data_IF_488488088554
#
_entry.id   IF_488488088554
#
_cell.length_a   1.000
_cell.length_b   1.000
_cell.length_c   1.000
_cell.angle_alpha   90.00
_cell.angle_beta   90.00
_cell.angle_gamma   90.00
#
_symmetry.space_group_name_H-M   'P 1'
#
loop_
_entity.id
_entity.type
_entity.pdbx_description
1 polymer ?
#
# COMPACT_ATOMS: atom_id res chain seq x y z
N UNK A 1 23.00 -11.10 8.41
CA UNK A 1 21.55 -10.02 9.11
C UNK A 1 20.43 -9.38 8.35
N UNK A 2 20.35 -9.48 7.32
CA UNK A 2 19.17 -8.91 6.57
C UNK A 2 18.34 -9.95 6.92
N UNK A 3 18.29 -11.25 6.14
CA UNK A 3 16.95 -11.80 6.48
C UNK A 3 16.58 -11.96 7.90
N UNK A 4 17.22 -12.07 8.84
CA UNK A 4 16.47 -12.15 10.15
C UNK A 4 16.26 -11.14 10.66
N UNK A 5 16.33 -9.78 10.26
CA UNK A 5 15.74 -8.34 10.41
C UNK A 5 14.52 -8.23 9.37
N UNK A 6 14.28 -8.87 7.78
CA UNK A 6 13.21 -9.13 7.62
C UNK A 6 12.25 -9.90 8.35
N UNK A 7 12.65 -11.03 8.78
CA UNK A 7 11.79 -12.59 9.50
C UNK A 7 11.05 -11.49 10.59
N UNK A 8 11.83 -10.78 11.46
CA UNK A 8 11.26 -10.33 12.36
C UNK A 8 10.41 -9.20 12.18
N UNK A 9 10.72 -8.19 11.32
CA UNK A 9 9.57 -6.97 11.06
C UNK A 9 8.79 -7.77 9.92
N UNK A 10 8.97 -8.49 9.80
CA UNK A 10 7.53 -9.34 8.71
C UNK A 10 6.29 -9.99 9.65
N UNK A 11 7.39 -10.64 11.07
CA UNK A 11 6.16 -11.37 11.52
C UNK A 11 5.69 -10.17 12.99
N UNK A 12 6.81 -9.34 12.70
CA UNK A 12 5.77 -7.67 14.06
C UNK A 12 4.52 -6.93 13.04
N UNK A 13 4.72 -7.33 11.65
CA UNK A 13 3.98 -6.19 10.62
C UNK A 13 2.68 -7.27 10.15
N UNK A 14 2.77 -8.90 10.51
CA UNK A 14 1.89 -9.85 10.41
C UNK A 14 0.87 -9.89 11.80
N UNK A 15 1.71 -9.59 12.80
CA UNK A 15 0.99 -9.80 14.24
C UNK A 15 0.07 -8.75 14.81
N UNK A 16 0.29 -7.00 13.59
CA UNK A 16 0.03 -6.06 13.60
C UNK A 16 -1.53 -6.19 13.13
N UNK A 17 -1.24 -6.34 11.97
CA UNK A 17 -2.16 -6.53 10.81
C UNK A 17 -3.70 -7.34 11.78
N UNK A 18 -2.98 -8.41 12.02
CA UNK A 18 -4.13 -9.30 12.34
C UNK A 18 -4.73 -8.93 13.85
N UNK A 19 -4.06 -7.92 14.54
CA UNK A 19 -4.82 -7.86 15.96
C UNK A 19 -5.47 -5.98 15.41
N UNK A 20 -5.05 -5.48 14.00
CA UNK A 20 -6.44 -4.82 14.02
C UNK A 20 -7.31 -5.01 12.95
N UNK A 21 -7.74 -6.44 13.12
CA UNK A 21 -8.68 -6.83 12.00
C UNK A 21 -8.33 -7.03 10.50
N UNK A 22 -7.61 -6.38 10.18
CA UNK A 22 -7.48 -6.96 8.89
C UNK A 22 -7.13 -8.02 8.03
N UNK A 23 -7.01 -8.70 8.45
CA UNK A 23 -6.60 -10.18 8.12
C UNK A 23 -8.11 -10.80 7.78
N UNK A 24 -9.73 -10.32 8.25
CA UNK A 24 -11.05 -10.60 7.96
C UNK A 24 -11.20 -9.68 7.08
N UNK A 25 -12.07 -10.24 5.80
CA UNK A 25 -12.50 -9.84 4.41
C UNK A 25 -13.59 -8.87 5.24
N UNK A 26 -14.03 -9.59 6.52
CA UNK A 26 -15.54 -8.42 6.96
C UNK A 26 -15.54 -7.05 7.09
N UNK A 27 -14.22 -7.01 8.01
CA UNK A 27 -13.69 -5.42 8.11
C UNK A 27 -13.56 -5.11 6.98
N UNK A 28 -12.56 -5.41 6.31
CA UNK A 28 -11.96 -4.89 4.33
C UNK A 28 -13.27 -4.22 3.87
N UNK A 29 -14.30 -5.41 3.50
CA UNK A 29 -15.74 -5.19 3.15
C UNK A 29 -16.32 -3.91 3.59
N UNK A 30 -16.25 -3.79 5.10
CA UNK A 30 -17.16 -2.95 5.53
C UNK A 30 -16.73 -1.56 5.34
N UNK A 31 -15.51 -1.53 5.23
CA UNK A 31 -14.99 -0.35 5.05
C UNK A 31 -14.71 -0.12 3.41
N UNK A 32 -14.67 -0.19 2.64
CA UNK A 32 -14.87 -0.67 1.15
C UNK A 32 -16.08 0.13 0.72
N UNK A 33 -17.39 -0.52 1.54
CA UNK A 33 -18.63 -0.14 1.71
C UNK A 33 -19.01 1.13 2.43
N UNK A 34 -18.17 1.58 2.86
CA UNK A 34 -17.97 2.81 4.03
C UNK A 34 -18.54 3.00 5.13
N UNK A 35 -19.29 1.27 5.85
CA UNK A 35 -19.97 1.09 6.96
C UNK A 35 -19.10 1.57 8.12
N UNK A 36 -17.65 0.90 8.40
CA UNK A 36 -16.81 1.20 9.41
C UNK A 36 -15.49 1.53 8.48
N UNK A 37 -14.89 2.76 9.42
CA UNK A 37 -13.42 3.54 8.83
C UNK A 37 -12.83 2.97 9.72
N UNK A 38 -12.47 2.37 10.61
CA UNK A 38 -11.25 2.64 11.64
C UNK A 38 -10.01 1.77 10.88
N UNK A 39 -10.19 0.63 9.49
CA UNK A 39 -9.36 0.40 9.03
C UNK A 39 -8.23 1.55 8.15
N UNK A 40 -9.82 2.26 7.48
CA UNK A 40 -9.29 3.35 6.81
C UNK A 40 -8.71 4.39 7.21
N UNK A 41 -8.59 4.66 8.80
CA UNK A 41 -7.84 5.67 9.82
C UNK A 41 -6.61 5.01 9.91
N UNK A 42 -6.37 3.62 10.25
CA UNK A 42 -5.23 3.08 10.16
C UNK A 42 -4.57 2.90 9.19
N UNK A 43 -4.74 2.69 8.31
CA UNK A 43 -4.24 2.56 6.60
C UNK A 43 -3.71 4.39 6.89
N UNK A 44 -4.35 5.22 7.06
CA UNK A 44 -4.08 6.63 6.73
C UNK A 44 -3.13 7.03 7.53
N UNK A 45 -3.27 6.81 8.52
CA UNK A 45 -2.22 6.60 9.83
C UNK A 45 -0.95 6.27 9.85
N UNK A 46 -0.68 4.88 9.30
CA UNK A 46 0.37 4.20 8.83
C UNK A 46 1.36 4.92 7.95
N UNK A 47 0.43 5.35 6.96
CA UNK A 47 0.71 5.81 5.43
C UNK A 47 1.60 7.36 5.66
N UNK A 48 0.77 7.96 6.40
CA UNK A 48 1.14 9.32 7.66
C UNK A 48 2.70 8.90 7.98
N UNK A 49 2.28 8.42 9.09
CA UNK A 49 3.85 8.04 9.74
C UNK A 49 4.64 7.62 9.04
N UNK A 50 4.62 6.33 8.42
CA UNK A 50 5.50 6.10 7.50
C UNK A 50 6.12 6.76 6.71
N UNK A 51 5.79 8.46 5.54
CA UNK A 51 6.25 8.92 5.05
C UNK A 51 6.93 10.08 5.88
N UNK A 52 6.88 10.34 7.28
CA UNK A 52 7.02 11.06 8.25
C UNK A 52 8.29 11.28 8.29
N UNK A 53 8.62 9.90 9.47
CA UNK A 53 9.93 9.36 9.84
C UNK A 53 10.61 8.75 8.27
N UNK A 54 10.25 8.36 7.26
CA UNK A 54 10.90 8.38 6.41
C UNK A 54 12.00 9.43 5.79
N UNK A 55 11.22 10.57 5.63
CA UNK A 55 12.14 11.59 5.12
C UNK A 55 12.35 12.48 6.32
N UNK A 56 11.55 12.47 7.16
CA UNK A 56 12.77 12.81 8.36
C UNK A 56 13.91 12.23 8.86
N UNK A 57 13.92 10.94 8.66
CA UNK A 57 14.97 10.56 8.76
C UNK A 57 16.11 10.33 7.70
N UNK A 58 15.94 10.85 6.19
CA UNK A 58 16.69 11.21 5.39
C UNK A 58 17.37 12.44 5.34
N UNK A 59 15.98 13.34 6.61
CA UNK A 59 17.04 14.79 6.46
C UNK A 59 17.75 15.11 7.67
N UNK A 60 18.10 14.04 8.78
CA UNK A 60 18.40 13.46 9.59
C UNK A 60 20.20 12.85 9.39
N UNK A 61 19.64 11.93 8.27
CA UNK A 61 20.93 11.61 7.36
C UNK A 61 21.17 9.69 7.71
N UNK A 62 20.06 9.49 8.53
CA UNK A 62 20.37 7.97 9.15
C UNK A 62 19.42 7.45 7.54
N UNK A 63 18.67 7.74 6.79
CA UNK A 63 18.21 7.01 5.86
C UNK A 63 18.73 7.34 4.60
N UNK A 64 19.84 6.49 4.03
CA UNK A 64 20.23 6.92 2.35
C UNK A 64 19.08 6.85 1.37
N UNK A 65 19.40 8.30 0.98
CA UNK A 65 18.29 8.06 -0.58
C UNK A 65 18.53 7.17 -1.42
N UNK A 66 19.69 6.44 -1.93
CA UNK A 66 20.06 5.52 -2.62
C UNK A 66 19.20 4.11 -2.59
N UNK A 67 18.31 4.06 -1.51
CA UNK A 67 17.45 2.63 -1.00
C UNK A 67 16.41 3.03 -1.84
N UNK A 68 15.77 4.29 -2.23
CA UNK A 68 14.72 4.66 -2.48
C UNK A 68 14.78 4.70 -4.26
N UNK A 69 13.87 3.27 -4.19
CA UNK A 69 13.11 3.16 -5.45
C UNK A 69 11.98 3.50 -6.02
N UNK A 70 11.84 4.74 -6.85
CA UNK A 70 10.85 5.48 -7.46
C UNK A 70 10.53 4.50 -8.68
N UNK A 71 9.48 3.85 -8.63
CA UNK A 71 9.02 3.22 -9.59
C UNK A 71 8.07 4.13 -10.77
N UNK A 72 8.17 3.79 -12.14
CA UNK A 72 8.10 4.83 -12.86
C UNK A 72 6.53 5.00 -13.43
N UNK A 73 5.65 5.73 -13.38
CA UNK A 73 4.50 5.80 -14.21
C UNK A 73 4.19 5.51 -15.75
N UNK A 74 3.82 4.73 -15.91
CA UNK A 74 3.41 3.98 -16.91
C UNK A 74 1.41 3.73 -17.17
N UNK A 75 1.16 3.81 -18.17
CA UNK A 75 -0.39 3.12 -18.67
C UNK A 75 -0.61 1.78 -17.68
N UNK A 76 0.83 0.88 -18.16
CA UNK A 76 0.44 0.09 -17.34
C UNK A 76 0.49 -0.36 -15.71
N UNK A 77 0.93 0.72 -15.06
CA UNK A 77 0.49 0.76 -13.59
C UNK A 77 -0.79 1.39 -13.28
N UNK A 78 -1.14 1.97 -14.37
CA UNK A 78 -2.80 2.36 -13.97
C UNK A 78 -3.74 1.73 -14.24
N UNK A 79 -3.57 0.75 -15.31
CA UNK A 79 -3.93 -0.45 -15.37
C UNK A 79 -4.37 -1.55 -14.49
N UNK A 80 -2.84 -1.92 -13.98
CA UNK A 80 -2.48 -2.82 -12.60
C UNK A 80 -2.95 -2.23 -11.56
N UNK A 81 -2.69 -0.66 -11.58
CA UNK A 81 -3.83 -0.33 -9.76
C UNK A 81 -5.45 -0.85 -10.39
N UNK A 82 -5.91 -0.67 -11.85
CA UNK A 82 -7.49 -0.61 -11.46
C UNK A 82 -7.85 -2.01 -11.61
N UNK A 83 -7.07 -2.90 -11.91
CA UNK A 83 -6.98 -4.84 -11.57
C UNK A 83 -6.88 -5.13 -10.58
N UNK A 84 -5.86 -4.60 -9.28
CA UNK A 84 -5.54 -4.94 -8.38
C UNK A 84 -6.58 -4.14 -7.60
N UNK A 85 -7.23 -2.77 -7.45
CA UNK A 85 -8.16 -2.33 -6.69
C UNK A 85 -9.36 -3.34 -6.64
N UNK A 86 -9.75 -3.58 -8.28
CA UNK A 86 -11.18 -4.37 -8.15
C UNK A 86 -10.60 -5.86 -7.84
N UNK A 87 -9.74 -6.33 -7.73
CA UNK A 87 -9.33 -7.75 -6.66
C UNK A 87 -9.66 -7.66 -5.81
N UNK A 88 -9.22 -6.78 -5.35
CA UNK A 88 -9.11 -6.15 -3.67
C UNK A 88 -10.79 -6.23 -3.20
N UNK A 89 -11.90 -5.31 -4.13
CA UNK A 89 -13.16 -5.12 -3.85
C UNK A 89 -14.10 -6.26 -3.70
N UNK A 90 -13.18 -7.23 -4.39
CA UNK A 90 -13.94 -8.60 -4.69
C UNK A 90 -13.65 -9.57 -4.00
N UNK A 91 -12.33 -10.10 -3.83
CA UNK A 91 -11.95 -10.68 -2.86
C UNK A 91 -11.99 -10.77 -1.40
N UNK A 92 -12.26 -9.08 -0.88
CA UNK A 92 -12.00 -8.54 0.53
C UNK A 92 -10.53 -8.71 1.23
N UNK A 93 -9.43 -8.53 -0.08
CA UNK A 93 -7.71 -9.28 0.61
C UNK A 93 -7.00 -8.40 -0.42
N UNK A 94 -5.92 -7.71 -0.10
CA UNK A 94 -4.85 -7.07 -0.38
C UNK A 94 -3.91 -8.10 -0.41
N UNK A 95 -2.64 -8.20 -1.48
CA UNK A 95 -1.06 -9.13 -1.33
C UNK A 95 -0.79 -9.16 0.41
N UNK A 96 -0.46 -8.38 1.25
CA UNK A 96 -0.17 -8.27 2.38
C UNK A 96 -1.48 -9.10 2.83
N UNK A 97 -2.63 -9.15 3.35
CA UNK A 97 -3.42 -9.16 4.07
C UNK A 97 -4.05 -10.29 3.86
N UNK A 98 -3.48 -10.67 2.53
CA UNK A 98 -4.34 -12.43 2.16
C UNK A 98 -3.28 -13.20 2.78
N UNK A 99 -1.82 -13.14 2.43
CA UNK A 99 -0.91 -13.46 3.36
C UNK A 99 -0.67 -13.79 4.79
N UNK A 100 -0.86 -12.82 5.34
CA UNK A 100 -1.05 -12.85 7.18
C UNK A 100 -2.72 -13.16 7.40
N UNK A 101 -3.80 -13.37 6.65
CA UNK A 101 -4.91 -14.19 6.63
C UNK A 101 -4.60 -15.77 6.32
N UNK A 102 -3.84 -15.57 5.56
CA UNK A 102 -3.72 -17.29 5.32
C UNK A 102 -2.94 -18.29 6.25
N UNK A 103 -2.20 -17.50 7.26
CA UNK A 103 -0.70 -17.86 8.68
C UNK A 103 -2.14 -17.83 9.44
N UNK A 104 -3.09 -16.44 9.73
CA UNK A 104 -4.79 -16.99 10.63
C UNK A 104 -5.18 -18.29 10.62
N UNK A 105 -4.60 -18.90 9.65
CA UNK A 105 -6.10 -20.48 9.19
C UNK A 105 -7.11 -20.14 8.37
N UNK A 106 -7.18 -18.47 7.54
CA UNK A 106 -8.16 -18.61 6.68
C UNK A 106 -7.98 -19.30 5.51
N UNK A 107 -8.52 -20.26 5.00
CA UNK A 107 -9.06 -21.34 3.94
C UNK A 107 -8.95 -20.64 2.79
N UNK A 108 -10.09 -19.32 2.59
CA UNK A 108 -10.66 -18.56 1.63
C UNK A 108 -9.18 -17.58 1.03
N UNK A 109 -8.32 -17.04 1.91
CA UNK A 109 -7.60 -16.52 1.47
C UNK A 109 -6.11 -17.45 0.80
N UNK A 110 -6.01 -18.72 1.18
CA UNK A 110 -4.95 -19.81 0.10
C UNK A 110 -5.80 -19.78 -1.05
N UNK A 111 -7.00 -19.78 -0.99
CA UNK A 111 -7.43 -19.60 -3.07
C UNK A 111 -7.62 -17.79 -3.68
N UNK A 112 -7.39 -17.04 -2.89
CA UNK A 112 -6.18 -15.56 -3.32
C UNK A 112 -5.53 -15.66 -3.63
N UNK A 113 -4.47 -16.37 -2.76
CA UNK A 113 -2.98 -16.54 -3.05
C UNK A 113 -2.78 -17.27 -4.25
N UNK A 114 -3.39 -18.36 -4.16
CA UNK A 114 -3.11 -19.12 -5.41
C UNK A 114 -3.60 -18.46 -7.00
N UNK A 115 -4.84 -17.68 -6.33
CA UNK A 115 -5.60 -17.26 -7.60
C UNK A 115 -4.73 -16.19 -8.31
N UNK A 116 -4.08 -14.98 -7.56
CA UNK A 116 -2.62 -13.98 -7.22
C UNK A 116 -1.67 -14.70 -7.90
N UNK A 117 -0.87 -15.74 -7.57
CA UNK A 117 0.59 -16.30 -7.81
C UNK A 117 -0.01 -16.71 -9.29
N UNK A 118 -1.21 -17.42 -9.88
CA UNK A 118 -1.82 -17.79 -11.01
C UNK A 118 -1.79 -16.90 -12.47
N UNK A 119 -2.43 -15.59 -11.49
CA UNK A 119 -2.48 -14.64 -12.92
C UNK A 119 -0.97 -13.77 -12.55
N UNK A 120 -0.58 -13.82 -11.82
CA UNK A 120 1.15 -13.15 -11.67
C UNK A 120 1.88 -13.79 -12.63
N UNK A 121 1.80 -15.29 -12.82
CA UNK A 121 2.44 -15.96 -13.60
C UNK A 121 2.14 -15.84 -15.49
N UNK A 122 0.84 -15.63 -15.68
CA UNK A 122 0.11 -15.59 -16.17
C UNK A 122 0.66 -14.53 -17.37
N UNK A 123 0.71 -13.13 -16.26
CA UNK A 123 1.03 -11.98 -16.47
C UNK A 123 2.73 -12.09 -17.29
N UNK A 124 3.58 -12.58 -16.09
CA UNK A 124 4.81 -12.45 -16.53
C UNK A 124 4.97 -13.92 -17.90
N UNK A 125 4.51 -14.70 -18.27
CA UNK A 125 4.52 -15.14 -19.67
C UNK A 125 3.96 -14.35 -20.86
N UNK A 126 2.89 -13.51 -20.50
CA UNK A 126 2.73 -12.08 -21.69
C UNK A 126 3.08 -11.26 -21.52
N UNK A 127 4.24 -11.21 -20.83
CA UNK A 127 5.10 -9.80 -20.49
C UNK A 127 6.05 -9.31 -21.56
N UNK A 128 6.57 -10.14 -22.19
CA UNK A 128 7.09 -10.52 -23.60
C UNK A 128 6.40 -8.95 -24.81
N UNK A 129 5.08 -9.77 -25.01
CA UNK A 129 3.88 -9.01 -25.69
C UNK A 129 3.90 -7.68 -25.17
N UNK A 130 3.39 -7.75 -24.14
CA UNK A 130 3.06 -6.61 -23.08
C UNK A 130 4.18 -5.28 -23.35
N UNK A 131 5.38 -6.05 -23.51
CA UNK A 131 6.90 -4.85 -23.25
C UNK A 131 6.28 -4.32 -25.72
N UNK A 132 6.01 -5.28 -26.15
CA UNK A 132 6.53 -4.88 -27.78
C UNK A 132 5.42 -3.99 -27.75
N UNK A 133 4.18 -4.18 -27.26
CA UNK A 133 3.02 -3.01 -27.47
C UNK A 133 2.75 -1.59 -26.80
N UNK A 134 4.34 -0.96 -26.24
CA UNK A 134 4.47 0.24 -26.15
C UNK A 134 3.91 1.00 -25.16
N UNK A 135 2.73 0.15 -24.39
CA UNK A 135 2.15 0.10 -23.26
C UNK A 135 2.82 0.09 -21.57
N UNK A 136 3.99 -0.13 -21.82
CA UNK A 136 4.70 0.30 -20.80
C UNK A 136 5.64 1.31 -20.77
N UNK A 137 5.85 1.89 -22.06
CA UNK A 137 6.89 3.01 -22.71
C UNK A 137 6.44 4.11 -21.31
N UNK A 138 7.26 4.92 -20.57
CA UNK A 138 6.94 5.68 -19.32
C UNK A 138 6.14 6.56 -20.60
N UNK A 139 5.05 7.35 -19.49
CA UNK A 139 4.17 8.52 -19.53
C UNK A 139 4.82 9.64 -18.77
N UNK A 140 4.99 10.73 -19.70
CA UNK A 140 5.83 12.10 -18.27
C UNK A 140 6.98 11.72 -18.35
N UNK A 141 7.82 10.92 -18.73
CA UNK A 141 9.37 11.13 -18.31
C UNK A 141 10.06 10.04 -17.50
N UNK A 142 9.07 8.84 -16.94
CA UNK A 142 9.46 7.87 -16.40
C UNK A 142 9.43 8.14 -15.24
N UNK A 143 10.68 7.54 -14.31
CA UNK A 143 10.60 7.86 -12.66
C UNK A 143 11.02 9.37 -12.08
N UNK A 144 9.33 9.98 -12.12
CA UNK A 144 9.19 11.07 -12.26
C UNK A 144 8.59 11.41 -10.81
N UNK A 145 9.02 11.92 -9.64
CA UNK A 145 9.18 12.41 -8.93
C UNK A 145 7.65 13.22 -8.40
N UNK A 146 7.20 13.16 -7.22
CA UNK A 146 5.54 14.66 -7.50
C UNK A 146 6.54 15.78 -6.78
N UNK A 147 8.10 16.01 -6.01
CA UNK A 147 8.59 16.94 -5.75
C UNK A 147 10.07 16.55 -6.23
N UNK A 148 11.16 17.53 -6.36
CA UNK A 148 12.73 17.09 -6.38
C UNK A 148 13.15 16.41 -4.81
N UNK A 149 13.65 15.36 -4.92
CA UNK A 149 14.47 14.58 -3.78
C UNK A 149 15.99 14.93 -4.22
N UNK A 150 16.36 15.94 -3.35
CA UNK A 150 17.78 16.53 -3.43
C UNK A 150 18.49 14.80 -2.84
N UNK A 151 19.59 14.93 -4.21
CA UNK A 151 20.33 13.58 -4.39
C UNK A 151 19.44 12.26 -4.92
N UNK A 152 18.29 12.22 -5.44
CA UNK A 152 17.58 11.14 -5.83
C UNK A 152 17.46 11.58 -7.62
N UNK A 153 18.62 10.39 -8.50
CA UNK A 153 18.48 10.80 -9.93
C UNK A 153 17.19 10.66 -10.90
N UNK A 154 16.21 11.52 -9.79
CA UNK A 154 14.89 11.84 -10.55
C UNK A 154 14.34 13.13 -10.56
N UNK A 155 13.71 13.35 -11.73
CA UNK A 155 13.00 14.29 -11.93
C UNK A 155 11.99 14.72 -11.12
N UNK A 156 12.06 16.11 -10.29
CA UNK A 156 10.38 16.08 -9.75
C UNK A 156 9.39 17.06 -10.44
N UNK A 157 8.28 16.50 -10.40
CA UNK A 157 7.30 17.43 -11.39
C UNK A 157 6.66 18.97 -10.94
N UNK A 158 7.29 19.18 -9.70
CA UNK A 158 7.04 20.38 -8.96
C UNK A 158 8.40 20.48 -8.58
N UNK A 159 8.78 22.54 -8.51
CA UNK A 159 10.14 22.86 -7.91
C UNK A 159 9.98 22.93 -6.37
N UNK A 160 9.51 22.34 -5.84
CA UNK A 160 9.91 21.72 -4.19
C UNK A 160 10.61 20.79 -3.98
N UNK A 161 11.36 20.65 -2.76
CA UNK A 161 11.90 19.77 -2.35
C UNK A 161 11.19 18.10 -1.40
N UNK A 162 11.38 17.44 -2.56
CA UNK A 162 10.24 16.33 -2.13
C UNK A 162 10.51 16.10 -0.53
N UNK A 163 11.24 16.07 0.00
CA UNK A 163 11.73 15.83 1.68
C UNK A 163 10.52 16.06 2.42
N UNK A 164 10.17 17.75 1.67
CA UNK A 164 9.27 18.36 2.72
C UNK A 164 7.94 18.32 2.38
N UNK A 165 7.71 17.89 1.34
CA UNK A 165 6.72 17.83 0.90
C UNK A 165 6.09 16.27 1.25
N UNK A 166 6.96 15.46 1.31
CA UNK A 166 6.97 13.83 1.55
C UNK A 166 6.11 14.16 3.26
N UNK A 167 7.00 15.22 4.10
CA UNK A 167 6.79 15.35 5.84
C UNK A 167 5.32 16.08 5.39
N UNK A 168 4.90 16.85 4.80
CA UNK A 168 3.72 17.56 4.44
C UNK A 168 2.34 16.61 3.94
N UNK A 169 2.58 15.74 3.15
CA UNK A 169 1.73 14.60 2.79
C UNK A 169 1.33 14.01 3.90
N UNK A 170 2.49 13.58 4.72
CA UNK A 170 2.52 12.46 5.47
C UNK A 170 1.58 13.03 6.29
N UNK A 171 1.91 14.13 7.00
CA UNK A 171 0.92 15.36 8.18
C UNK A 171 -0.33 15.65 7.61
N UNK A 172 -0.53 15.78 6.79
CA UNK A 172 -1.82 15.78 6.15
C UNK A 172 -2.84 14.58 5.78
N UNK A 173 -1.81 12.86 5.63
CA UNK A 173 -3.11 12.00 5.73
C UNK A 173 -3.11 11.73 7.57
N UNK A 174 -1.77 12.02 8.48
CA UNK A 174 -2.40 12.06 9.86
C UNK A 174 -3.27 12.40 10.18
N UNK A 175 -3.56 14.01 9.85
CA UNK A 175 -4.69 14.94 9.83
C UNK A 175 -5.65 14.29 9.36
N UNK A 176 -5.87 13.52 8.08
CA UNK A 176 -7.10 13.35 7.77
C UNK A 176 -7.60 12.13 8.76
N UNK A 177 -6.62 10.89 9.02
CA UNK A 177 -6.53 10.16 9.72
C UNK A 177 -7.62 10.65 11.27
N UNK A 178 -7.09 11.86 11.94
CA UNK A 178 -7.61 11.69 13.01
C UNK A 178 -9.33 12.40 12.54
N UNK A 179 -9.61 13.40 11.60
CA UNK A 179 -10.60 13.99 11.38
C UNK A 179 -12.11 13.11 10.86
N UNK A 180 -11.12 12.00 10.34
CA UNK A 180 -12.27 10.96 10.03
C UNK A 180 -13.61 10.19 10.80
N UNK A 181 -14.67 10.15 11.11
CA UNK A 181 -15.39 9.76 11.48
C UNK A 181 -15.33 8.04 11.41
N UNK A 182 -15.38 6.92 12.45
CA UNK A 182 -15.64 5.76 12.50
C UNK A 182 -16.45 5.20 11.31
N UNK A 183 -17.61 5.76 11.40
CA UNK A 183 -18.75 5.18 10.78
C UNK A 183 -19.29 6.64 9.97
N UNK A 184 -19.56 6.26 8.38
CA UNK A 184 -20.25 7.38 7.55
C UNK A 184 -21.50 7.50 6.96
N UNK A 185 -21.90 6.54 7.21
CA UNK A 185 -22.99 5.63 7.29
C UNK A 185 -23.77 5.40 8.47
N UNK A 186 -24.97 5.65 9.23
CA UNK A 186 -25.67 5.67 10.57
C UNK A 186 -25.50 3.73 11.05
N UNK A 187 -25.74 4.22 12.28
CA UNK A 187 -25.93 3.24 13.65
C UNK A 187 -26.28 1.85 12.99
N UNK A 188 -25.67 1.43 13.17
CA UNK A 188 -25.42 -0.43 13.42
C UNK A 188 -24.87 -1.43 13.82
N UNK A 189 -24.93 -2.54 13.95
CA UNK A 189 -24.45 -2.95 15.67
C UNK A 189 -23.27 -2.50 16.21
N UNK A 190 -22.82 -2.77 17.34
CA UNK A 190 -21.61 -2.56 18.15
C UNK A 190 -20.53 -3.98 17.53
N UNK A 191 -19.40 -3.59 17.67
CA UNK A 191 -18.18 -4.03 17.24
C UNK A 191 -18.33 -5.27 17.57
N UNK A 192 -18.49 -6.25 16.59
CA UNK A 192 -18.51 -8.15 16.61
C UNK A 192 -16.82 -8.38 17.18
N UNK A 193 -17.11 -8.52 18.39
CA UNK A 193 -15.90 -9.00 19.20
C UNK A 193 -14.72 -9.46 17.94
N UNK A 194 -13.33 -9.65 17.77
CA UNK A 194 -12.51 -10.66 17.04
C UNK A 194 -12.11 -11.57 17.51
N UNK A 195 -13.68 -13.04 17.58
CA UNK A 195 -12.76 -14.59 17.60
C UNK A 195 -11.95 -15.32 16.53
#
# INVERSE_FOLDING_TARGET
>A
MEILLAIVVGAAFGATLDRIGATSPNWIIRMLSLRNLHLMKTILLAIGTGSILMFAGQMAGIVDVMHMSVKSAYVGVFIGGLLLGGGWAASGYCPGTGVCAAASGRKDAWVFIAGGLLGAAAYMMTYPSWKSSGLLDGLAGGKVTLGTVPGAKYDGLMAMSGDVLGIVLGGVFVLVAFLLPERLVGNGPEAVAAE
#
